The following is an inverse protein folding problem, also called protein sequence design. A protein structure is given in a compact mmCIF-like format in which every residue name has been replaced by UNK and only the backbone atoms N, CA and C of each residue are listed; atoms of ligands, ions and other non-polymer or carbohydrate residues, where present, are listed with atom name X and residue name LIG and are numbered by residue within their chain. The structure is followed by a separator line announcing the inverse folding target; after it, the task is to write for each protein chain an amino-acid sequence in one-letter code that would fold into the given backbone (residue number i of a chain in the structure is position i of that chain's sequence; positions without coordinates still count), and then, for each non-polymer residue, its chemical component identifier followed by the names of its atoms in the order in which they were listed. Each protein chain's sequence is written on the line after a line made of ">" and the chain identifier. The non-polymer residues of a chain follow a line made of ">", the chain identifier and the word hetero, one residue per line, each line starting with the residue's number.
data_IF_350332087927
#
_entry.id   IF_350332087927
#
_cell.length_a   1.000
_cell.length_b   1.000
_cell.length_c   1.000
_cell.angle_alpha   90.00
_cell.angle_beta   90.00
_cell.angle_gamma   90.00
#
_symmetry.space_group_name_H-M   'P 1'
#
loop_
_entity.id
_entity.type
_entity.pdbx_description
1 polymer ?
#
# COMPACT_ATOMS: atom_id res chain seq x y z
N UNK A 1 -20.32 9.72 -4.97
CA UNK A 1 -19.96 8.55 -4.93
C UNK A 1 -20.28 7.99 -2.94
N UNK A 2 -20.75 6.74 -3.21
CA UNK A 2 -21.09 5.75 -2.26
C UNK A 2 -20.43 4.41 -2.09
N UNK A 3 -20.29 4.27 -0.99
CA UNK A 3 -19.21 2.63 -0.79
C UNK A 3 -17.91 2.88 -1.12
N UNK A 4 -17.39 1.93 -1.68
CA UNK A 4 -15.84 1.74 -1.82
C UNK A 4 -15.66 2.69 -2.95
N UNK A 5 -16.20 3.45 -3.85
CA UNK A 5 -16.14 4.56 -4.55
C UNK A 5 -15.56 6.28 -3.69
N UNK A 6 -16.16 5.89 -2.85
CA UNK A 6 -16.45 6.98 -1.59
C UNK A 6 -15.32 7.12 -0.93
N UNK A 7 -14.57 5.50 -0.43
CA UNK A 7 -13.99 5.34 0.67
C UNK A 7 -12.01 5.41 -0.67
N UNK A 8 -11.91 4.93 -1.60
CA UNK A 8 -10.93 5.33 -2.72
C UNK A 8 -10.83 7.08 -2.81
N UNK A 9 -11.81 7.68 -3.07
CA UNK A 9 -11.93 9.03 -3.44
C UNK A 9 -11.35 9.99 -1.87
N UNK A 10 -11.84 9.34 -0.64
CA UNK A 10 -11.04 9.66 0.52
C UNK A 10 -9.92 9.68 0.64
N UNK A 11 -9.06 8.52 0.40
CA UNK A 11 -7.73 8.04 0.57
C UNK A 11 -6.99 8.94 -0.85
N UNK A 12 -7.40 9.20 -1.62
CA UNK A 12 -6.87 10.08 -2.55
C UNK A 12 -7.03 11.65 -2.17
N UNK A 13 -7.86 11.84 -1.42
CA UNK A 13 -7.97 13.26 -0.82
C UNK A 13 -7.18 13.14 0.56
N UNK A 14 -6.96 12.24 1.41
CA UNK A 14 -5.33 12.48 2.28
C UNK A 14 -4.39 12.13 2.15
N UNK A 15 -4.48 12.27 1.05
CA UNK A 15 -3.01 12.12 0.34
C UNK A 15 -2.28 13.29 -0.78
N UNK A 16 -3.84 14.38 -0.43
CA UNK A 16 -3.17 15.53 -1.16
C UNK A 16 -3.32 15.55 -2.70
N UNK A 17 -4.05 14.19 -3.00
CA UNK A 17 -4.70 13.85 -4.38
C UNK A 17 -3.04 13.25 -4.95
N UNK A 18 -1.80 13.29 -3.96
CA UNK A 18 0.10 12.85 -4.69
C UNK A 18 0.15 11.64 -3.71
N UNK A 19 -0.48 10.23 -4.80
CA UNK A 19 0.07 9.31 -4.23
C UNK A 19 1.85 9.19 -4.66
N UNK A 20 2.70 9.37 -3.35
CA UNK A 20 3.97 9.12 -2.89
C UNK A 20 4.48 7.89 -2.71
N UNK A 21 5.96 7.11 -2.88
CA UNK A 21 6.18 5.94 -2.42
C UNK A 21 5.43 5.43 -1.05
N UNK A 22 4.80 4.34 -1.04
CA UNK A 22 5.05 4.12 0.67
C UNK A 22 6.21 3.30 1.43
N UNK A 23 6.19 3.51 2.18
CA UNK A 23 7.90 2.76 2.85
C UNK A 23 7.26 1.65 3.70
N UNK A 24 7.80 0.52 3.15
CA UNK A 24 7.46 -0.95 4.02
C UNK A 24 8.70 -1.46 5.18
N UNK A 25 8.48 -1.96 5.96
CA UNK A 25 9.53 -2.87 6.61
C UNK A 25 8.93 -4.63 6.75
N UNK A 26 9.92 -4.99 6.28
CA UNK A 26 9.93 -6.60 6.19
C UNK A 26 10.67 -7.16 7.12
N UNK A 27 9.50 -7.93 8.11
CA UNK A 27 10.28 -9.39 9.28
C UNK A 27 10.05 -10.14 8.80
N UNK A 28 10.97 -10.94 8.31
CA UNK A 28 10.52 -12.55 7.96
C UNK A 28 9.30 -12.52 6.74
N UNK A 29 8.64 -13.51 6.68
CA UNK A 29 7.84 -13.12 5.57
C UNK A 29 7.00 -12.29 5.88
N UNK A 30 6.54 -10.81 6.55
CA UNK A 30 5.56 -10.46 7.21
C UNK A 30 6.15 -8.98 6.81
N UNK A 31 4.95 -8.51 6.06
CA UNK A 31 5.93 -6.79 5.38
C UNK A 31 4.50 -5.87 6.40
N UNK A 32 5.16 -4.48 6.65
CA UNK A 32 3.97 -3.93 7.80
C UNK A 32 4.56 -2.66 6.88
N UNK A 33 3.56 -2.09 6.56
CA UNK A 33 3.21 -0.73 5.49
C UNK A 33 3.63 0.13 6.91
N UNK A 34 4.61 1.35 7.17
CA UNK A 34 4.99 2.15 8.18
C UNK A 34 4.94 3.64 7.92
N UNK A 35 4.40 3.78 6.61
CA UNK A 35 4.52 5.30 6.04
C UNK A 35 3.93 5.77 4.67
N UNK A 36 3.25 6.58 4.30
CA UNK A 36 2.37 6.37 2.71
C UNK A 36 1.54 5.66 2.52
N UNK A 37 0.84 5.84 1.39
CA UNK A 37 -0.75 5.99 0.72
C UNK A 37 -0.80 4.19 1.63
N UNK A 38 -0.24 3.43 1.38
CA UNK A 38 -0.31 1.89 1.93
C UNK A 38 -0.56 1.45 3.49
N UNK A 39 -0.43 3.08 3.64
CA UNK A 39 -0.48 2.67 5.42
C UNK A 39 -1.98 2.50 5.89
N UNK A 40 -2.89 3.07 5.43
CA UNK A 40 -4.42 3.41 5.30
C UNK A 40 -5.15 2.80 4.46
N UNK A 41 -4.66 1.89 3.46
CA UNK A 41 -4.99 1.15 2.66
C UNK A 41 -5.41 0.06 2.84
N UNK A 42 -7.30 -0.15 2.68
CA UNK A 42 -8.31 -1.37 2.75
C UNK A 42 -7.28 -2.39 2.63
N UNK A 43 -6.26 -2.56 1.72
CA UNK A 43 -5.93 -3.58 0.96
C UNK A 43 -4.83 -4.81 1.96
N UNK A 44 -4.40 -5.93 1.30
CA UNK A 44 -3.66 -6.66 1.51
C UNK A 44 -2.37 -6.66 0.57
N UNK A 45 -1.43 -6.83 1.41
CA UNK A 45 -0.42 -7.18 0.60
C UNK A 45 -0.04 -8.53 -0.33
N UNK A 46 0.12 -8.40 -1.44
CA UNK A 46 0.33 -9.71 -1.51
C UNK A 46 1.71 -9.97 -2.46
N UNK A 47 2.46 -9.14 -2.81
CA UNK A 47 4.29 -9.16 -3.16
C UNK A 47 4.52 -8.06 -3.03
N UNK A 48 6.19 -8.70 -2.96
CA UNK A 48 6.99 -7.54 -2.95
C UNK A 48 8.24 -8.03 -3.67
N UNK A 49 8.73 -6.85 -4.00
CA UNK A 49 10.06 -6.84 -4.81
C UNK A 49 10.83 -5.63 -4.38
N UNK A 50 11.93 -5.87 -3.30
CA UNK A 50 12.66 -4.98 -2.88
C UNK A 50 13.73 -4.53 -3.81
N UNK A 51 14.10 -5.78 -4.93
CA UNK A 51 15.03 -5.24 -6.12
C UNK A 51 15.03 -3.93 -7.13
N UNK A 52 13.54 -4.06 -7.34
CA UNK A 52 12.79 -2.91 -8.12
C UNK A 52 11.87 -2.24 -7.26
N UNK A 53 12.07 -2.53 -6.07
CA UNK A 53 11.17 -1.19 -5.23
C UNK A 53 9.29 -1.22 -5.87
N UNK A 54 9.34 -2.23 -5.54
CA UNK A 54 7.71 -2.43 -5.94
C UNK A 54 6.91 -3.29 -5.21
N UNK A 55 5.50 -2.96 -4.71
CA UNK A 55 4.56 -3.57 -3.51
C UNK A 55 3.41 -3.96 -4.66
N UNK A 56 2.76 -4.59 -4.82
CA UNK A 56 1.29 -5.16 -5.09
C UNK A 56 0.24 -5.79 -4.05
N UNK A 57 -0.24 -4.83 -3.97
CA UNK A 57 -1.66 -4.48 -2.83
C UNK A 57 -2.92 -5.36 -3.48
N UNK A 58 -3.84 -5.94 -2.84
CA UNK A 58 -4.82 -6.38 -3.55
C UNK A 58 -5.99 -5.57 -3.30
N UNK A 59 -7.07 -5.28 -3.14
CA UNK A 59 -7.95 -4.73 -2.45
C UNK A 59 -9.39 -4.71 -3.26
N UNK A 60 -10.89 -4.86 -2.80
CA UNK A 60 -11.96 -4.71 -3.66
C UNK A 60 -12.25 -3.31 -4.01
N UNK A 61 -12.59 -3.30 -5.12
CA UNK A 61 -13.20 -2.45 -5.68
C UNK A 61 -13.99 -2.33 -6.90
N UNK A 62 -15.28 -1.46 -6.79
CA UNK A 62 -16.40 -2.30 -8.08
C UNK A 62 -17.18 -3.23 -7.96
N UNK A 63 -16.75 -4.02 -6.75
CA UNK A 63 -17.10 -5.48 -6.26
C UNK A 63 -16.39 -6.47 -6.86
N UNK A 64 -14.66 -6.35 -7.30
CA UNK A 64 -13.80 -6.89 -7.82
C UNK A 64 -13.06 -6.38 -7.14
N UNK A 65 -12.23 -7.65 -6.96
CA UNK A 65 -10.69 -7.66 -6.05
C UNK A 65 -9.70 -7.10 -7.39
N UNK A 66 -9.00 -6.08 -7.27
CA UNK A 66 -8.26 -5.27 -8.27
C UNK A 66 -6.70 -4.85 -7.11
N UNK A 67 -5.77 -5.85 -8.26
CA UNK A 67 -4.62 -5.34 -8.03
C UNK A 67 -3.53 -4.11 -8.36
N UNK A 68 -3.41 -3.51 -7.68
CA UNK A 68 -2.28 -2.10 -8.03
C UNK A 68 -1.35 -2.65 -7.47
N UNK A 69 -0.39 -1.88 -8.13
CA UNK A 69 1.40 -1.89 -7.45
C UNK A 69 1.84 -0.34 -7.91
N UNK A 70 2.60 -0.22 -6.35
CA UNK A 70 3.12 1.24 -6.07
C UNK A 70 4.95 0.98 -5.77
N UNK A 71 5.24 2.10 -6.16
CA UNK A 71 6.30 2.22 -5.20
C UNK A 71 6.74 2.02 -3.69
N UNK A 72 8.04 0.98 -3.64
CA UNK A 72 7.79 1.01 -1.82
C UNK A 72 9.32 0.86 -1.85
N UNK A 73 9.66 1.79 -0.85
CA UNK A 73 11.44 1.93 -0.19
C UNK A 73 11.42 0.75 1.17
N UNK A 74 12.04 -0.20 1.08
CA UNK A 74 11.89 -1.48 2.13
C UNK A 74 13.35 -0.81 3.12
N UNK A 75 12.90 -0.84 4.64
CA UNK A 75 13.99 -0.35 5.54
C UNK A 75 13.80 -2.22 6.18
N UNK A 76 15.44 -2.31 6.44
CA UNK A 76 15.82 -3.15 7.28
C UNK A 76 15.19 -2.95 8.91
N UNK A 77 14.66 -4.13 9.25
CA UNK A 77 14.63 -3.97 11.05
C UNK A 77 15.83 -3.78 11.28
N UNK A 78 16.27 -2.90 12.41
CA UNK A 78 17.56 -2.85 13.22
C UNK A 78 16.87 -3.22 14.69
N UNK A 79 17.76 -4.85 14.21
CA UNK A 79 17.90 -5.85 15.96
C UNK A 79 18.76 -5.17 16.44
N UNK A 80 18.47 -4.21 17.53
CA UNK A 80 19.40 -3.96 18.81
C UNK A 80 19.64 -4.92 19.65
#
# INVERSE_FOLDING_TARGET
>A
LQGEDLDYALWLYRHDGLIRPSRVLQAGDEIKVIDGPLLDASGKIIRLDQRHRRVWVSFPFDGEERTVSLSASCIEAQNG
#
